data_IF_007009348958
#
_entry.id   IF_007009348958
#
_cell.length_a   1.000
_cell.length_b   1.000
_cell.length_c   1.000
_cell.angle_alpha   90.00
_cell.angle_beta   90.00
_cell.angle_gamma   90.00
#
_symmetry.space_group_name_H-M   'P 1'
#
loop_
_entity.id
_entity.type
_entity.pdbx_description
1 polymer ?
#
# COMPACT_ATOMS: atom_id res chain seq x y z
N UNK A 1 -28.74 0.53 5.48
CA UNK A 1 -27.31 1.11 5.72
C UNK A 1 -27.28 2.18 4.72
N UNK A 2 -27.22 3.64 4.55
CA UNK A 2 -27.06 4.19 3.54
C UNK A 2 -26.10 5.39 3.95
N UNK A 3 -25.31 5.34 4.92
CA UNK A 3 -24.51 7.11 5.31
C UNK A 3 -23.15 6.38 4.94
N UNK A 4 -22.38 5.34 4.18
CA UNK A 4 -20.99 4.86 3.85
C UNK A 4 -20.43 4.87 2.66
N UNK A 5 -19.72 6.06 2.25
CA UNK A 5 -19.48 6.09 0.81
C UNK A 5 -18.36 4.91 -0.01
N UNK A 6 -17.36 5.08 1.15
CA UNK A 6 -16.39 4.16 1.05
C UNK A 6 -15.54 3.85 2.14
N UNK A 7 -14.84 3.24 2.04
CA UNK A 7 -13.90 2.76 2.95
C UNK A 7 -12.30 2.63 2.32
N UNK A 8 -11.33 3.45 2.83
CA UNK A 8 -10.24 3.86 2.13
C UNK A 8 -9.05 3.81 3.53
N UNK A 9 -8.56 1.87 3.12
CA UNK A 9 -7.31 2.40 4.57
C UNK A 9 -6.17 2.57 4.16
N UNK A 10 -5.12 2.89 4.76
CA UNK A 10 -3.74 3.11 4.21
C UNK A 10 -2.41 2.37 5.33
N UNK A 11 -2.33 1.30 4.83
CA UNK A 11 -0.98 0.77 5.05
C UNK A 11 -1.92 -0.73 6.46
N UNK A 12 -2.83 -0.77 5.78
CA UNK A 12 -3.64 -1.46 6.68
C UNK A 12 -3.14 -3.28 6.94
N UNK A 13 -3.19 -3.91 7.60
CA UNK A 13 -2.83 -4.89 8.00
C UNK A 13 -3.82 -6.26 7.46
N UNK A 14 -3.45 -7.61 7.38
CA UNK A 14 -4.86 -8.71 7.28
C UNK A 14 -5.60 -8.59 8.82
N UNK A 15 -7.04 -8.20 8.22
CA UNK A 15 -7.53 -8.15 9.79
C UNK A 15 -8.65 -9.25 10.14
N UNK A 16 -8.54 -9.73 9.33
CA UNK A 16 -9.54 -11.45 9.33
C UNK A 16 -9.65 -12.41 8.29
N UNK A 17 -10.04 -13.42 8.29
CA UNK A 17 -10.25 -14.44 7.31
C UNK A 17 -10.86 -13.80 6.16
N UNK A 18 -11.20 -15.23 5.64
CA UNK A 18 -12.15 -15.69 3.88
C UNK A 18 -13.67 -15.19 4.32
N UNK A 19 -13.62 -15.38 5.85
CA UNK A 19 -15.47 -15.44 5.99
C UNK A 19 -15.45 -13.78 6.15
N UNK A 20 -14.99 -13.65 7.17
CA UNK A 20 -15.09 -12.06 7.36
C UNK A 20 -14.77 -10.88 6.14
N UNK A 21 -13.71 -11.65 5.38
CA UNK A 21 -14.00 -10.99 3.63
C UNK A 21 -15.50 -10.77 2.94
N UNK A 22 -15.58 -11.67 3.19
CA UNK A 22 -17.33 -12.06 2.29
C UNK A 22 -18.27 -11.23 3.04
N UNK A 23 -18.08 -11.25 4.58
CA UNK A 23 -18.85 -10.54 4.94
C UNK A 23 -19.12 -8.78 4.53
N UNK A 24 -17.51 -8.36 4.66
CA UNK A 24 -17.31 -6.77 4.36
C UNK A 24 -17.81 -6.53 2.99
N UNK A 25 -17.54 -7.33 1.64
CA UNK A 25 -17.82 -7.50 0.23
C UNK A 25 -19.41 -7.73 0.20
N UNK A 26 -20.19 -8.41 1.36
CA UNK A 26 -21.54 -8.53 0.32
C UNK A 26 -21.76 -7.01 1.50
N UNK A 27 -21.75 -6.31 2.44
CA UNK A 27 -21.80 -5.28 3.39
C UNK A 27 -21.94 -4.19 2.12
N UNK A 28 -20.22 -3.94 1.59
CA UNK A 28 -19.71 -2.27 1.03
C UNK A 28 -19.72 -2.59 -0.74
N UNK A 29 -19.81 -4.02 -1.11
CA UNK A 29 -19.38 -3.84 -2.63
C UNK A 29 -21.14 -4.70 -3.45
N UNK A 30 -22.37 -3.81 -2.35
CA UNK A 30 -23.23 -4.13 -3.39
C UNK A 30 -24.17 -3.54 -4.63
N UNK A 31 -23.51 -2.94 -5.39
CA UNK A 31 -24.01 -2.04 -6.17
C UNK A 31 -22.34 -1.94 -6.95
N UNK A 32 -21.06 -1.19 -6.42
CA UNK A 32 -19.52 -0.99 -6.87
C UNK A 32 -18.96 -0.94 -5.85
N UNK A 33 -17.54 -1.51 -6.27
CA UNK A 33 -16.65 -1.44 -5.12
C UNK A 33 -16.43 -0.40 -4.20
N UNK A 34 -16.96 -0.60 -2.67
CA UNK A 34 -16.16 0.63 -2.14
C UNK A 34 -15.34 0.43 -0.90
N UNK A 35 -14.72 -0.59 -1.28
CA UNK A 35 -13.72 -0.75 -0.18
C UNK A 35 -12.11 -0.74 -0.80
N UNK A 36 -11.02 -0.14 -0.73
CA UNK A 36 -10.00 0.07 -0.85
C UNK A 36 -9.09 0.38 0.06
N UNK A 37 -8.08 -0.24 -0.32
CA UNK A 37 -6.77 -0.57 0.57
C UNK A 37 -5.48 0.11 -0.09
N UNK A 38 -4.83 1.24 0.25
CA UNK A 38 -3.80 1.74 -0.21
C UNK A 38 -3.18 1.10 0.26
N UNK A 39 -2.23 1.09 -0.80
CA UNK A 39 -0.42 0.17 -0.12
C UNK A 39 0.90 0.88 -0.70
N UNK A 40 1.39 0.98 0.06
CA UNK A 40 3.05 1.84 -0.96
C UNK A 40 4.07 0.28 -0.48
N UNK A 41 4.36 -0.21 -1.96
CA UNK A 41 6.06 -0.40 -1.97
C UNK A 41 6.02 -1.57 -1.42
N UNK A 42 6.99 -1.87 0.55
CA UNK A 42 6.98 -2.78 1.04
C UNK A 42 6.84 -2.54 2.08
N UNK A 43 5.95 -1.42 2.72
CA UNK A 43 5.09 -1.13 3.44
C UNK A 43 4.77 -2.82 4.70
N UNK A 44 5.67 -2.36 5.75
CA UNK A 44 5.27 -4.03 6.54
C UNK A 44 4.28 -4.32 6.95
N UNK A 45 3.13 -3.35 7.17
CA UNK A 45 1.73 -3.50 8.06
C UNK A 45 1.46 -4.24 7.06
N UNK A 46 0.78 -3.88 5.87
CA UNK A 46 -0.39 -4.71 4.74
C UNK A 46 0.03 -6.11 4.90
N UNK A 47 1.81 -6.37 4.89
CA UNK A 47 1.68 -8.25 4.96
C UNK A 47 1.86 -9.06 5.95
N UNK A 48 1.35 -8.71 7.36
CA UNK A 48 0.85 -8.89 8.19
C UNK A 48 -0.57 -9.06 8.75
N UNK A 49 -0.88 -10.43 9.87
CA UNK A 49 -0.60 -11.68 9.24
C UNK A 49 -0.53 -12.04 8.27
N UNK A 50 0.28 -13.33 8.29
CA UNK A 50 0.77 -14.15 7.36
C UNK A 50 -0.64 -14.90 6.69
N UNK A 51 -0.22 -15.06 5.58
CA UNK A 51 -1.63 -15.56 4.64
C UNK A 51 -1.09 -17.13 4.80
N UNK A 52 -2.02 -17.86 6.05
CA UNK A 52 -0.64 -19.01 6.13
C UNK A 52 -2.40 -20.10 6.35
N UNK A 53 -2.00 -21.58 6.46
CA UNK A 53 -3.03 -22.13 6.90
C UNK A 53 -3.21 -22.18 8.43
N UNK A 54 -2.33 -21.40 9.38
CA UNK A 54 -2.51 -22.00 10.78
C UNK A 54 -3.10 -20.46 11.04
N UNK A 55 -2.94 -19.22 10.48
CA UNK A 55 -3.57 -18.02 11.10
C UNK A 55 -4.81 -17.77 10.26
N UNK A 56 -4.89 -18.15 8.78
CA UNK A 56 -5.97 -17.94 7.78
C UNK A 56 -6.52 -16.64 7.69
N UNK A 57 -5.53 -15.30 8.00
CA UNK A 57 -5.59 -14.20 8.07
C UNK A 57 -5.38 -13.90 6.15
N UNK A 58 -6.33 -13.30 5.64
CA UNK A 58 -6.47 -12.40 4.41
C UNK A 58 -6.54 -11.30 3.88
N UNK A 59 -6.46 -11.00 2.88
CA UNK A 59 -7.07 -9.46 2.27
C UNK A 59 -8.31 -9.38 1.66
N UNK A 60 -8.72 -8.97 1.88
CA UNK A 60 -10.03 -8.44 0.70
C UNK A 60 -10.15 -6.79 0.40
N UNK A 61 -11.13 -6.57 -0.25
CA UNK A 61 -11.20 -4.78 -1.08
C UNK A 61 -10.17 -5.51 -2.22
N UNK A 62 -10.32 -3.86 -2.88
CA UNK A 62 -9.45 -3.27 -3.94
C UNK A 62 -8.00 -2.98 -3.64
N UNK A 63 -7.02 -3.35 -4.07
CA UNK A 63 -5.59 -2.88 -3.70
C UNK A 63 -4.80 -1.76 -4.81
N UNK A 64 -5.10 -0.90 -4.18
CA UNK A 64 -4.23 0.78 -5.01
C UNK A 64 -3.00 0.40 -3.68
N UNK A 65 -2.18 0.15 -5.31
CA UNK A 65 -0.47 -0.57 -4.96
C UNK A 65 -0.11 0.88 -5.60
N UNK A 66 0.84 1.46 -4.81
CA UNK A 66 1.70 2.95 -5.25
C UNK A 66 3.23 2.16 -5.01
N UNK A 67 4.13 1.95 -6.64
CA UNK A 67 4.78 1.72 -6.81
C UNK A 67 6.06 3.63 -6.62
N UNK A 68 7.43 2.98 -6.44
CA UNK A 68 8.42 4.61 -6.38
C UNK A 68 8.02 5.47 -7.46
N UNK A 69 8.10 6.68 -7.17
CA UNK A 69 7.55 7.70 -6.98
C UNK A 69 6.08 7.90 -7.66
N UNK A 70 5.33 7.52 -6.66
CA UNK A 70 3.69 7.44 -6.34
C UNK A 70 3.09 7.15 -7.62
N UNK A 71 3.84 6.02 -8.16
CA UNK A 71 2.43 5.32 -9.74
C UNK A 71 2.16 4.29 -9.24
N UNK A 72 0.65 4.89 -9.60
CA UNK A 72 -0.13 4.02 -8.83
C UNK A 72 -0.52 2.71 -9.50
N UNK A 73 -1.32 1.97 -9.32
CA UNK A 73 -1.69 0.46 -9.84
C UNK A 73 -2.83 0.04 -9.30
N UNK A 74 -4.03 -0.87 -9.95
CA UNK A 74 -4.96 -1.62 -9.46
C UNK A 74 -4.38 -2.59 -9.12
N UNK A 75 -4.19 -3.52 -8.48
CA UNK A 75 -3.97 -4.82 -8.39
C UNK A 75 -4.78 -5.73 -7.70
N UNK A 76 -4.74 -6.91 -8.24
CA UNK A 76 -5.56 -7.88 -7.38
C UNK A 76 -5.01 -8.56 -6.01
N UNK A 77 -3.66 -8.68 -5.82
CA UNK A 77 -2.85 -9.07 -4.76
C UNK A 77 -1.55 -8.15 -4.67
N UNK A 78 -1.43 -7.45 -3.53
CA UNK A 78 0.53 -6.55 -3.68
C UNK A 78 1.36 -7.85 -3.86
N UNK A 79 2.63 -7.23 -4.63
CA UNK A 79 3.70 -8.14 -4.53
C UNK A 79 4.66 -8.22 -3.47
N UNK A 80 4.97 -9.45 -2.87
CA UNK A 80 5.57 -10.20 -2.06
C UNK A 80 4.38 -9.57 -0.92
N UNK A 81 3.67 -11.07 -0.69
CA UNK A 81 2.07 -10.57 -0.21
C UNK A 81 2.85 -11.22 1.56
N UNK A 82 3.98 -11.62 1.84
CA UNK A 82 4.38 -12.46 3.14
C UNK A 82 6.03 -11.31 2.72
N UNK A 83 6.09 -10.74 4.16
CA UNK A 83 6.94 -9.99 4.54
C UNK A 83 8.33 -10.75 4.34
N UNK A 84 8.40 -12.13 5.09
CA UNK A 84 9.65 -12.62 5.22
C UNK A 84 10.24 -13.73 3.94
N UNK A 85 9.60 -13.38 2.91
CA UNK A 85 9.94 -14.05 1.76
C UNK A 85 11.61 -13.56 1.46
N UNK A 86 12.27 -14.24 1.47
CA UNK A 86 13.95 -14.18 1.27
C UNK A 86 13.89 -13.84 0.08
N UNK A 87 13.22 -14.08 -1.53
CA UNK A 87 13.51 -14.04 -2.74
C UNK A 87 13.54 -12.03 -2.99
N UNK A 88 12.60 -11.84 -2.00
CA UNK A 88 12.78 -9.78 -1.89
C UNK A 88 13.29 -9.37 -1.30
N UNK A 89 14.37 -9.96 -0.63
CA UNK A 89 15.13 -9.41 0.76
C UNK A 89 16.11 -8.11 -0.42
N UNK A 90 16.59 -9.08 -1.32
CA UNK A 90 17.52 -7.44 -2.34
C UNK A 90 17.01 -5.99 -2.53
N UNK A 91 15.82 -6.90 -3.28
CA UNK A 91 14.85 -5.21 -3.99
C UNK A 91 14.31 -4.52 -2.57
N UNK A 92 14.01 -5.17 -1.12
CA UNK A 92 13.38 -4.26 -0.16
C UNK A 92 14.78 -3.51 0.65
N UNK A 93 16.07 -3.71 0.30
CA UNK A 93 16.95 -3.14 0.84
C UNK A 93 17.15 -1.85 -0.52
N UNK A 94 17.32 -2.37 -1.35
CA UNK A 94 17.39 -1.01 -2.77
C UNK A 94 16.59 -0.28 -2.77
N UNK A 95 15.15 -1.06 -2.56
CA UNK A 95 14.00 0.17 -2.40
C UNK A 95 13.82 0.91 -1.16
N UNK A 96 14.52 0.93 -0.36
CA UNK A 96 15.14 1.55 0.88
C UNK A 96 16.22 2.35 0.47
N UNK A 97 17.04 2.25 0.13
CA UNK A 97 18.10 3.24 -0.23
C UNK A 97 17.49 4.06 -1.00
N UNK A 98 16.82 3.92 -2.29
CA UNK A 98 16.49 4.77 -3.32
C UNK A 98 15.49 5.50 -2.84
N UNK A 99 14.60 5.22 -1.68
CA UNK A 99 13.35 6.17 -0.78
C UNK A 99 14.11 7.41 0.10
N UNK A 100 15.15 6.63 0.40
CA UNK A 100 16.46 7.79 1.35
C UNK A 100 16.79 8.60 0.53
N UNK A 101 17.71 8.03 -0.62
CA UNK A 101 18.01 9.28 -1.81
C UNK A 101 16.88 9.95 -2.71
N UNK A 102 15.74 9.80 -2.25
CA UNK A 102 14.12 10.41 -2.72
C UNK A 102 13.76 11.61 -1.97
N UNK A 103 13.80 11.17 -0.62
CA UNK A 103 13.58 12.22 0.34
C UNK A 103 14.41 13.40 0.57
N UNK A 104 15.92 12.83 0.55
CA UNK A 104 16.88 14.08 0.57
C UNK A 104 16.77 15.20 -0.66
N UNK A 105 16.42 14.47 -2.16
CA UNK A 105 16.04 15.26 -2.73
C UNK A 105 14.41 15.53 -3.81
N UNK A 106 13.40 15.44 -2.81
CA UNK A 106 12.33 15.36 -2.83
C UNK A 106 11.63 17.15 -3.08
N UNK A 107 12.67 18.15 -2.64
CA UNK A 107 12.36 19.62 -3.03
C UNK A 107 12.55 19.72 -4.99
N UNK A 108 13.16 18.81 -5.05
CA UNK A 108 14.21 19.20 -6.62
C UNK A 108 12.78 18.82 -7.88
N UNK A 109 12.21 17.62 -7.97
CA UNK A 109 11.46 16.94 -8.56
C UNK A 109 9.89 17.58 -7.80
N UNK A 110 9.41 16.97 -6.98
CA UNK A 110 8.00 17.52 -6.77
C UNK A 110 7.73 18.88 -6.54
N UNK A 111 8.93 19.28 -6.02
CA UNK A 111 8.87 20.65 -5.75
C UNK A 111 8.91 21.25 -4.00
N UNK A 112 8.90 22.25 -3.43
CA UNK A 112 9.33 22.90 -2.34
C UNK A 112 8.47 22.22 -1.35
N UNK A 113 7.04 22.76 -1.72
CA UNK A 113 6.16 21.60 -0.66
C UNK A 113 6.08 20.25 -0.05
N UNK A 114 7.19 19.18 -0.58
CA UNK A 114 7.45 17.88 -0.76
C UNK A 114 9.01 17.64 -0.03
N UNK A 115 9.26 19.10 0.44
CA UNK A 115 10.68 18.88 0.90
C UNK A 115 10.47 17.74 2.46
N UNK A 116 11.21 16.79 2.64
CA UNK A 116 11.43 16.05 3.56
C UNK A 116 12.37 17.08 4.90
N UNK A 117 11.78 16.64 6.03
CA UNK A 117 11.65 17.22 7.79
C UNK A 117 13.28 16.00 7.72
N UNK A 118 14.32 16.93 9.00
CA UNK A 118 15.14 16.05 9.11
C UNK A 118 14.59 14.94 9.87
N UNK A 119 13.47 14.96 10.74
CA UNK A 119 13.14 13.56 11.43
C UNK A 119 12.38 12.71 10.36
N UNK A 120 11.75 13.13 9.34
CA UNK A 120 11.51 12.16 8.11
C UNK A 120 12.82 11.53 7.61
N UNK A 121 14.22 12.11 7.20
CA UNK A 121 14.63 11.40 6.94
C UNK A 121 15.57 10.58 7.76
N UNK A 122 15.71 10.81 9.22
CA UNK A 122 15.86 10.04 10.12
C UNK A 122 14.97 9.09 9.89
N UNK A 123 13.81 8.91 10.01
CA UNK A 123 13.36 7.73 10.18
C UNK A 123 13.45 6.83 8.56
N UNK A 124 13.98 7.27 7.31
CA UNK A 124 14.06 6.81 6.48
C UNK A 124 15.41 6.10 6.44
N UNK A 125 16.65 6.33 7.44
CA UNK A 125 17.81 6.09 7.77
C UNK A 125 17.41 4.57 8.62
N UNK A 126 16.34 4.79 9.47
CA UNK A 126 15.86 3.79 10.36
C UNK A 126 15.82 2.73 9.47
N UNK A 127 14.68 2.94 8.61
CA UNK A 127 14.42 2.23 7.65
C UNK A 127 15.24 1.42 6.59
N UNK A 128 16.26 1.41 6.68
CA UNK A 128 17.26 0.73 6.38
C UNK A 128 18.18 -0.59 7.25
N UNK A 129 17.86 -0.24 8.65
CA UNK A 129 17.71 -1.87 8.81
C UNK A 129 16.84 -2.47 8.85
N UNK A 130 15.61 -1.86 8.90
CA UNK A 130 14.47 -3.18 8.80
C UNK A 130 13.12 -2.41 7.66
N UNK A 131 13.81 -3.09 6.26
CA UNK A 131 13.48 -2.29 5.09
C UNK A 131 11.78 -2.26 4.41
N UNK A 132 11.09 -1.30 4.87
CA UNK A 132 9.69 -1.70 4.99
C UNK A 132 8.93 -0.68 6.04
N UNK A 133 10.24 -0.26 7.12
CA UNK A 133 9.13 0.09 8.03
C UNK A 133 9.01 1.46 7.49
N UNK A 134 9.55 2.41 6.70
CA UNK A 134 9.96 3.45 6.54
C UNK A 134 8.85 3.81 5.27
N UNK A 135 8.66 3.01 4.40
CA UNK A 135 7.71 2.64 3.77
C UNK A 135 6.46 2.87 4.31
N UNK A 136 5.98 2.66 5.32
CA UNK A 136 4.82 2.74 6.77
C UNK A 136 4.76 4.16 6.90
N UNK A 137 5.13 5.36 6.08
CA UNK A 137 4.94 6.78 6.45
C UNK A 137 4.16 7.15 6.03
N UNK A 138 3.14 7.81 7.00
CA UNK A 138 1.95 8.19 6.42
C UNK A 138 1.95 9.75 5.47
N UNK A 139 3.45 9.76 5.34
CA UNK A 139 3.94 11.26 4.46
C UNK A 139 3.45 10.46 2.68
N UNK A 140 4.38 8.67 2.95
CA UNK A 140 4.22 8.52 1.72
C UNK A 140 2.78 7.98 1.05
N UNK A 141 1.95 7.80 2.09
CA UNK A 141 0.47 7.90 1.71
C UNK A 141 -0.15 8.56 1.15
N UNK A 142 0.04 9.79 2.00
CA UNK A 142 -0.55 11.27 1.17
C UNK A 142 0.32 11.50 0.22
N UNK A 143 1.54 11.20 0.21
CA UNK A 143 1.91 12.57 -1.53
C UNK A 143 1.72 10.90 -2.67
N UNK A 144 1.34 9.71 -2.03
CA UNK A 144 1.03 8.76 -2.92
C UNK A 144 -0.79 9.46 -3.57
N UNK A 145 -1.15 9.79 -2.94
CA UNK A 145 -2.82 10.09 -3.32
C UNK A 145 -2.83 11.14 -4.15
N UNK A 146 -1.54 12.73 -3.52
CA UNK A 146 -1.55 13.58 -4.37
C UNK A 146 -1.03 13.83 -5.41
N UNK A 147 0.24 12.87 -5.61
CA UNK A 147 1.44 13.03 -6.44
C UNK A 147 0.71 12.13 -7.44
N UNK A 148 0.12 10.85 -7.29
CA UNK A 148 0.01 9.56 -8.50
C UNK A 148 -0.62 9.82 -9.00
N UNK A 149 -0.45 9.20 -10.99
CA UNK A 149 -1.20 9.33 -11.69
C UNK A 149 -1.00 7.48 -11.63
N UNK A 150 -2.54 7.32 -11.57
CA UNK A 150 -3.44 5.70 -11.45
C UNK A 150 -3.49 5.35 -12.64
N UNK A 151 -2.99 3.95 -13.34
CA UNK A 151 -2.78 3.29 -14.22
C UNK A 151 -4.03 2.43 -13.82
N UNK A 152 -4.81 2.56 -14.73
CA UNK A 152 -6.03 1.51 -14.85
C UNK A 152 -6.05 0.42 -16.20
N UNK A 153 -5.82 -0.88 -15.84
CA UNK A 153 -5.36 -1.74 -17.03
C UNK A 153 -6.78 -2.23 -16.95
N UNK A 154 -7.42 -1.96 -18.77
CA UNK A 154 -8.89 -3.06 -18.64
C UNK A 154 -9.35 -4.14 -18.00
N UNK A 155 -8.09 -4.93 -18.04
CA UNK A 155 -8.74 -6.21 -17.23
C UNK A 155 -8.61 -6.04 -15.53
N UNK A 156 -8.10 -5.25 -15.44
CA UNK A 156 -8.58 -5.03 -13.81
C UNK A 156 -9.63 -3.67 -13.27
N UNK A 157 -10.05 -3.24 -14.57
CA UNK A 157 -11.19 -2.24 -14.44
C UNK A 157 -12.43 -2.70 -13.67
N UNK A 158 -13.04 -3.97 -14.46
CA UNK A 158 -14.05 -4.63 -14.41
C UNK A 158 -14.31 -5.35 -12.74
N UNK A 159 -12.62 -5.52 -12.24
CA UNK A 159 -13.41 -5.96 -10.89
C UNK A 159 -12.72 -5.15 -9.82
N UNK A 160 -12.20 -3.67 -10.31
CA UNK A 160 -12.24 -2.47 -9.56
C UNK A 160 -13.19 -1.75 -8.95
N UNK A 161 -13.93 -1.62 -10.41
CA UNK A 161 -14.84 -1.27 -10.36
C UNK A 161 -16.15 -1.73 -10.17
N UNK A 162 -16.67 -2.58 -10.26
CA UNK A 162 -17.38 -3.59 -9.88
C UNK A 162 -18.28 -3.75 -10.60
N UNK A 163 -18.26 -3.11 -12.10
CA UNK A 163 -19.09 -3.52 -13.53
C UNK A 163 -18.85 -4.87 -13.78
#
# INVERSE_FOLDING_TARGET
MSSLLGVYTFGQPRVGDKIFGNFMKSQLNVIFKRYYRVVFRYDVVPRIPFDDPVSQFSHFGGCLYFRSWYKGEVLKHEPNENYFNPLYIPSKYLNALLDLFRGLFARIRPGKYFKESLVSILYRFFGLLVPGLASHSPRDYVNGVRLAEVKIKRDDAEEFIGL
#
